data_IF_453557097098
#
_entry.id   IF_453557097098
#
_cell.length_a   1.000
_cell.length_b   1.000
_cell.length_c   1.000
_cell.angle_alpha   90.00
_cell.angle_beta   90.00
_cell.angle_gamma   90.00
#
_symmetry.space_group_name_H-M   'P 1'
#
loop_
_entity.id
_entity.type
_entity.pdbx_description
1 polymer ?
#
# COMPACT_ATOMS: atom_id res chain seq x y z
N UNK A 1 -16.85 9.03 -16.13
CA UNK A 1 -16.65 8.40 -14.68
C UNK A 1 -15.81 9.37 -13.99
N UNK A 2 -16.60 9.46 -12.81
CA UNK A 2 -16.17 10.27 -11.55
C UNK A 2 -15.39 8.89 -10.47
N UNK A 3 -13.87 8.86 -10.97
CA UNK A 3 -12.68 8.29 -10.46
C UNK A 3 -11.96 8.78 -8.99
N UNK A 4 -12.71 8.47 -8.03
CA UNK A 4 -11.40 8.79 -7.07
C UNK A 4 -10.48 7.86 -7.00
N UNK A 5 -9.41 8.43 -6.55
CA UNK A 5 -8.16 7.43 -6.14
C UNK A 5 -7.78 7.48 -4.65
N UNK A 6 -7.88 7.23 -3.59
CA UNK A 6 -7.13 7.09 -1.92
C UNK A 6 -6.26 5.98 -1.88
N UNK A 7 -5.33 7.47 -1.90
CA UNK A 7 -3.56 6.86 -1.44
C UNK A 7 -3.49 6.47 -0.02
N UNK A 8 -3.70 5.04 0.64
CA UNK A 8 -3.14 5.47 2.55
C UNK A 8 -1.38 5.24 2.43
N UNK A 9 -1.13 6.31 2.98
CA UNK A 9 0.35 6.46 3.64
C UNK A 9 0.32 6.65 4.73
N UNK A 10 0.16 5.45 5.41
CA UNK A 10 0.55 5.49 7.06
C UNK A 10 1.18 4.47 7.81
N UNK A 11 2.05 3.84 6.92
CA UNK A 11 2.96 2.98 7.01
C UNK A 11 4.46 3.28 7.09
N UNK A 12 5.52 2.77 8.26
CA UNK A 12 6.66 3.33 8.34
C UNK A 12 7.87 2.53 6.99
N UNK A 13 7.51 1.07 7.79
CA UNK A 13 8.22 -0.02 6.65
C UNK A 13 9.67 -0.07 7.44
N UNK A 14 10.01 -0.18 8.58
CA UNK A 14 11.00 -0.47 9.15
C UNK A 14 11.67 -1.32 9.13
N UNK A 15 11.81 -2.13 8.15
CA UNK A 15 12.58 -3.24 8.07
C UNK A 15 13.41 -2.51 6.45
N UNK A 16 13.49 -1.74 6.36
CA UNK A 16 13.68 -1.02 5.33
C UNK A 16 15.24 0.27 5.70
N UNK A 17 15.02 -0.13 7.31
CA UNK A 17 16.33 0.76 7.97
C UNK A 17 17.39 0.77 6.96
N UNK A 18 18.19 1.56 6.70
CA UNK A 18 18.73 2.67 7.47
C UNK A 18 17.52 4.01 6.29
N UNK A 19 17.15 3.39 5.35
CA UNK A 19 16.37 4.48 4.23
C UNK A 19 15.38 4.69 5.23
N UNK A 20 14.10 3.73 5.64
CA UNK A 20 12.95 3.99 6.05
C UNK A 20 13.14 4.48 7.49
N UNK A 21 12.75 5.90 7.84
CA UNK A 21 12.80 5.89 9.43
C UNK A 21 11.60 6.34 9.96
N UNK A 22 11.48 6.91 10.99
CA UNK A 22 10.02 7.29 11.62
C UNK A 22 9.61 8.88 10.74
N UNK A 23 10.92 9.34 10.12
CA UNK A 23 10.75 10.84 10.03
C UNK A 23 10.58 10.91 8.43
N UNK A 24 10.69 9.67 7.43
CA UNK A 24 10.69 9.65 6.20
C UNK A 24 10.64 8.23 5.87
N UNK A 25 9.25 7.99 6.06
CA UNK A 25 8.29 6.45 5.69
C UNK A 25 8.88 6.24 4.39
N UNK A 26 8.87 4.76 4.38
CA UNK A 26 9.05 3.90 2.98
C UNK A 26 8.80 4.57 1.73
N UNK A 27 7.17 4.51 1.75
CA UNK A 27 6.35 5.50 0.93
C UNK A 27 6.71 6.76 0.17
N UNK A 28 7.77 7.46 0.92
CA UNK A 28 8.18 8.86 0.28
C UNK A 28 9.93 8.32 -0.59
N UNK A 29 10.48 7.36 -0.29
CA UNK A 29 12.01 7.23 -1.14
C UNK A 29 11.74 6.58 -2.02
N UNK A 30 13.21 6.95 -2.65
CA UNK A 30 13.49 6.84 -4.46
C UNK A 30 13.77 5.15 -3.99
N UNK A 31 13.46 3.85 -3.45
CA UNK A 31 14.27 2.90 -2.99
C UNK A 31 14.86 1.83 -4.36
N UNK A 32 14.32 1.81 -5.62
CA UNK A 32 14.38 1.65 -7.19
C UNK A 32 16.00 2.55 -7.27
N UNK A 33 16.25 3.58 -7.17
CA UNK A 33 17.10 4.18 -7.71
C UNK A 33 16.09 4.79 -9.36
N UNK A 34 15.24 4.86 -8.96
CA UNK A 34 14.88 5.37 -10.45
C UNK A 34 13.89 7.01 -10.61
N UNK A 35 14.71 7.88 -9.46
CA UNK A 35 14.16 9.01 -9.55
C UNK A 35 12.73 9.49 -9.19
N UNK A 36 11.85 8.62 -8.15
CA UNK A 36 10.99 8.75 -8.04
C UNK A 36 10.73 7.74 -6.92
N UNK A 37 10.09 8.66 -5.75
CA UNK A 37 9.24 7.62 -4.55
C UNK A 37 8.57 7.07 -5.14
N UNK A 38 8.14 5.76 -4.17
CA UNK A 38 6.81 4.85 -3.99
C UNK A 38 5.48 5.66 -4.37
N UNK A 39 5.14 6.60 -3.46
CA UNK A 39 4.46 7.39 -3.51
C UNK A 39 3.97 7.89 -4.96
N UNK A 40 4.60 8.48 -5.14
CA UNK A 40 4.86 9.74 -6.54
C UNK A 40 4.64 8.15 -7.68
N UNK A 41 5.37 7.14 -7.92
CA UNK A 41 4.87 5.66 -8.80
C UNK A 41 3.77 5.45 -8.57
N UNK A 42 2.91 5.75 -7.60
CA UNK A 42 1.74 5.17 -7.17
C UNK A 42 0.85 6.30 -8.16
N UNK A 43 0.71 7.49 -7.68
CA UNK A 43 0.06 8.48 -8.38
C UNK A 43 0.35 8.29 -10.11
N UNK A 44 1.43 8.17 -10.56
CA UNK A 44 1.98 7.83 -11.78
C UNK A 44 0.79 6.13 -12.66
N UNK A 45 1.03 5.69 -11.71
CA UNK A 45 0.36 4.45 -12.49
C UNK A 45 -1.21 4.77 -12.53
N UNK A 46 -1.76 5.56 -11.93
CA UNK A 46 -3.36 5.78 -11.74
C UNK A 46 -3.49 6.90 -12.81
N UNK A 47 -2.73 7.72 -13.40
CA UNK A 47 -2.77 8.93 -14.23
C UNK A 47 -3.72 8.71 -15.29
N UNK A 48 -3.72 7.54 -15.87
CA UNK A 48 -4.60 7.36 -16.99
C UNK A 48 -6.06 6.96 -16.14
N UNK A 49 -6.31 6.98 -15.39
CA UNK A 49 -7.56 6.43 -14.27
C UNK A 49 -8.28 7.56 -14.05
N UNK A 50 -7.58 8.36 -13.21
CA UNK A 50 -7.89 9.63 -12.71
C UNK A 50 -7.42 10.86 -12.71
N UNK A 51 -8.53 11.90 -13.01
CA UNK A 51 -7.53 13.23 -12.60
C UNK A 51 -7.06 13.85 -11.37
N UNK A 52 -5.65 14.98 -11.53
CA UNK A 52 -4.90 15.01 -10.34
C UNK A 52 -5.92 15.68 -9.34
N UNK A 53 -7.15 15.93 -9.47
CA UNK A 53 -7.78 16.83 -8.62
C UNK A 53 -8.64 15.78 -8.09
N UNK A 54 -8.81 14.55 -8.47
CA UNK A 54 -9.65 13.38 -8.03
C UNK A 54 -8.91 12.44 -6.84
N UNK A 55 -7.06 13.14 -6.58
CA UNK A 55 -6.45 12.19 -5.37
C UNK A 55 -6.83 12.46 -4.26
N UNK A 56 -6.97 11.37 -3.42
CA UNK A 56 -6.77 11.64 -2.07
C UNK A 56 -5.63 11.23 -1.68
N UNK A 57 -4.78 11.76 -0.12
CA UNK A 57 -3.82 11.04 0.20
C UNK A 57 -4.20 11.02 1.58
N UNK A 58 -4.37 9.98 2.26
CA UNK A 58 -4.24 9.82 4.08
C UNK A 58 -3.60 9.49 4.87
N UNK A 59 -2.76 10.09 5.42
CA UNK A 59 -1.17 10.27 5.76
C UNK A 59 -1.46 10.62 7.73
N UNK A 60 -0.38 10.58 8.58
CA UNK A 60 -0.16 10.82 9.40
C UNK A 60 0.20 12.49 9.30
N UNK A 61 -0.39 13.78 10.58
CA UNK A 61 -0.20 14.73 10.51
C UNK A 61 1.27 15.31 10.01
N UNK A 62 2.35 14.68 10.63
CA UNK A 62 3.59 14.79 10.94
C UNK A 62 4.68 15.18 8.85
N UNK A 63 3.13 13.74 8.21
CA UNK A 63 4.00 13.41 7.05
C UNK A 63 3.10 14.92 6.04
N UNK A 64 2.64 15.54 6.34
CA UNK A 64 1.46 16.51 5.17
C UNK A 64 2.55 17.54 4.45
N UNK A 65 3.52 17.54 5.23
CA UNK A 65 4.49 18.36 4.30
C UNK A 65 5.14 17.40 3.33
N UNK A 66 5.93 16.46 3.40
CA UNK A 66 6.04 15.21 2.77
C UNK A 66 5.31 15.14 1.27
N UNK A 67 4.30 14.78 1.64
CA UNK A 67 3.04 14.63 0.79
C UNK A 67 2.70 15.68 -0.39
N UNK A 68 2.78 17.15 0.00
CA UNK A 68 2.56 18.37 -0.33
C UNK A 68 4.18 18.88 -1.26
N UNK A 69 5.12 18.21 -0.85
CA UNK A 69 6.53 18.17 -1.47
C UNK A 69 6.56 17.34 -2.72
N UNK A 70 6.17 16.04 -2.28
CA UNK A 70 6.31 15.08 -3.19
C UNK A 70 5.22 15.00 -3.94
N UNK A 71 3.65 15.64 -4.18
CA UNK A 71 2.98 15.31 -5.05
C UNK A 71 2.02 16.88 -5.00
N UNK A 72 3.27 17.93 -5.65
CA UNK A 72 2.25 19.41 -5.53
C UNK A 72 1.07 19.61 -6.36
N UNK A 73 0.33 18.63 -7.23
CA UNK A 73 -0.24 18.42 -8.02
C UNK A 73 -1.73 18.25 -7.45
N UNK A 74 -1.58 17.45 -6.08
CA UNK A 74 -2.91 17.23 -5.62
C UNK A 74 -3.31 18.21 -4.45
N UNK A 75 -4.75 18.30 -4.57
CA UNK A 75 -5.27 19.85 -3.85
C UNK A 75 -4.70 19.64 -2.66
N UNK A 76 -4.39 20.92 -1.47
CA UNK A 76 -4.07 20.50 -0.50
C UNK A 76 -5.17 19.87 0.71
N UNK A 77 -6.82 20.51 0.05
CA UNK A 77 -8.05 19.64 1.16
C UNK A 77 -8.33 18.44 0.51
N UNK A 78 -7.70 17.92 0.18
CA UNK A 78 -7.48 16.30 -0.60
C UNK A 78 -6.19 15.66 0.16
N UNK A 79 -5.67 16.31 0.83
CA UNK A 79 -4.56 15.75 2.07
C UNK A 79 -5.10 15.84 3.73
N UNK A 80 -5.31 14.18 3.48
CA UNK A 80 -6.21 14.08 4.78
C UNK A 80 -5.31 13.80 5.79
N UNK A 81 -4.81 14.44 6.95
CA UNK A 81 -4.02 14.49 8.11
C UNK A 81 -5.05 13.39 9.20
N UNK A 82 -4.29 12.12 9.64
CA UNK A 82 -4.97 11.76 10.98
C UNK A 82 -4.19 12.10 11.98
N UNK A 83 -5.07 12.55 13.16
CA UNK A 83 -4.57 13.25 13.92
C UNK A 83 -3.39 11.66 14.98
N UNK A 84 -4.09 10.60 14.63
CA UNK A 84 -3.54 9.81 15.69
C UNK A 84 -3.59 8.21 14.42
N UNK A 85 -2.63 7.25 14.08
CA UNK A 85 -3.28 6.09 13.45
C UNK A 85 -4.08 5.23 13.91
N UNK A 86 -4.93 4.99 13.44
CA UNK A 86 -5.98 3.85 13.71
C UNK A 86 -6.19 2.43 12.68
N UNK A 87 -5.22 2.60 12.37
CA UNK A 87 -5.16 1.34 10.91
C UNK A 87 -6.16 1.33 9.79
N UNK A 88 -6.16 0.58 8.95
CA UNK A 88 -6.82 0.96 7.37
C UNK A 88 -8.50 1.26 7.77
N UNK A 89 -8.92 0.86 8.14
CA UNK A 89 -10.87 0.98 8.13
C UNK A 89 -10.88 2.35 8.61
N UNK A 90 -10.74 3.41 9.71
CA UNK A 90 -10.71 4.41 10.11
C UNK A 90 -9.99 5.59 8.86
N UNK A 91 -9.20 4.99 8.40
CA UNK A 91 -8.38 5.62 7.25
C UNK A 91 -9.21 6.22 5.85
N UNK A 92 -10.03 4.90 5.49
CA UNK A 92 -10.93 4.82 4.75
C UNK A 92 -11.93 5.26 4.68
N UNK A 93 -12.89 4.89 5.48
CA UNK A 93 -13.96 5.87 6.25
C UNK A 93 -14.07 7.25 6.40
N UNK A 94 -12.72 8.12 6.94
CA UNK A 94 -12.78 9.24 6.93
C UNK A 94 -12.54 10.14 5.18
N UNK A 95 -11.62 9.52 4.51
CA UNK A 95 -11.72 9.20 3.15
C UNK A 95 -13.29 9.16 2.49
N UNK A 96 -13.96 8.00 2.67
CA UNK A 96 -15.33 7.73 2.02
C UNK A 96 -16.20 9.29 2.43
N UNK A 97 -16.05 9.20 3.02
CA UNK A 97 -17.31 10.06 3.99
C UNK A 97 -16.67 11.83 3.58
N UNK A 98 -15.69 12.03 3.55
CA UNK A 98 -15.21 13.16 2.83
C UNK A 98 -15.76 14.02 1.26
N UNK A 99 -15.11 12.19 0.55
CA UNK A 99 -16.02 11.97 -1.36
C UNK A 99 -17.00 12.05 -1.23
N UNK A 100 -18.32 11.38 -0.24
CA UNK A 100 -19.20 11.06 -0.64
C UNK A 100 -19.91 12.30 -0.30
N UNK A 101 -19.66 13.51 0.61
CA UNK A 101 -19.78 14.55 0.41
C UNK A 101 -19.49 16.07 -0.51
N UNK A 102 -18.04 15.53 -1.49
CA UNK A 102 -18.03 16.42 -2.28
C UNK A 102 -18.66 15.94 -3.47
N UNK A 103 -18.53 14.24 -4.22
CA UNK A 103 -19.33 14.08 -4.74
C UNK A 103 -19.90 12.21 -4.42
N UNK A 104 -21.54 12.61 -4.22
CA UNK A 104 -22.33 11.23 -3.80
C UNK A 104 -21.87 10.20 -4.57
N UNK A 105 -21.79 10.54 -5.95
CA UNK A 105 -21.71 9.42 -7.30
C UNK A 105 -20.37 8.83 -7.31
N UNK A 106 -19.65 9.09 -6.64
CA UNK A 106 -17.80 8.88 -6.37
C UNK A 106 -17.90 7.30 -6.66
N UNK A 107 -16.71 6.88 -7.59
CA UNK A 107 -16.42 5.70 -7.94
C UNK A 107 -15.14 5.11 -7.02
N UNK A 108 -14.73 4.95 -6.27
CA UNK A 108 -12.94 5.06 -5.52
C UNK A 108 -12.54 3.88 -5.72
N UNK A 109 -11.33 4.00 -5.61
CA UNK A 109 -10.36 2.89 -5.74
C UNK A 109 -9.13 3.47 -4.24
N UNK A 110 -9.13 2.38 -3.37
CA UNK A 110 -8.25 2.44 -2.79
C UNK A 110 -6.80 1.84 -2.58
N UNK A 111 -6.10 2.76 -2.75
CA UNK A 111 -4.88 2.07 -2.38
C UNK A 111 -3.77 2.17 -1.35
N UNK A 112 -2.41 0.96 -1.41
CA UNK A 112 -1.39 1.39 -0.30
C UNK A 112 -0.77 2.54 -1.56
N UNK A 113 0.08 3.38 -0.29
CA UNK A 113 1.41 4.56 -1.49
C UNK A 113 2.60 3.72 -1.55
N UNK A 114 2.52 2.35 -1.28
CA UNK A 114 4.28 1.78 -1.03
C UNK A 114 4.26 0.48 -1.47
N UNK A 115 3.68 -0.07 -2.37
CA UNK A 115 3.56 -1.21 -2.71
C UNK A 115 4.10 -0.61 -5.01
N UNK A 116 4.80 -1.91 -5.11
CA UNK A 116 5.24 -2.20 -6.51
C UNK A 116 4.35 -2.36 -7.86
N UNK A 117 4.06 -2.10 -9.03
CA UNK A 117 3.50 -2.80 -9.83
C UNK A 117 4.55 -2.56 -11.13
N UNK A 118 4.91 -3.40 -11.48
CA UNK A 118 5.95 -2.97 -12.77
C UNK A 118 4.81 -3.07 -14.16
N UNK A 119 4.28 -4.09 -14.51
CA UNK A 119 2.95 -3.93 -15.34
C UNK A 119 1.93 -3.16 -15.06
N UNK A 120 2.27 -1.85 -15.56
CA UNK A 120 1.50 -0.71 -15.25
C UNK A 120 -0.34 -0.61 -16.58
N UNK A 121 0.28 -0.87 -17.74
CA UNK A 121 -0.75 -1.34 -18.61
C UNK A 121 -1.65 -2.43 -18.24
N UNK A 122 -1.43 -2.93 -18.24
CA UNK A 122 -2.32 -4.41 -17.37
C UNK A 122 -2.78 -4.27 -15.75
N UNK A 123 -2.12 -3.51 -15.40
CA UNK A 123 -2.48 -2.54 -13.92
C UNK A 123 -3.60 -1.35 -14.36
N UNK A 124 -3.56 -0.39 -15.44
CA UNK A 124 -4.74 0.12 -15.58
C UNK A 124 -6.21 -0.49 -16.39
N UNK A 125 -6.00 -1.75 -16.68
CA UNK A 125 -6.77 -2.61 -17.52
C UNK A 125 -7.77 -3.08 -16.45
N UNK A 126 -6.82 -3.68 -15.63
CA UNK A 126 -7.72 -4.45 -14.54
C UNK A 126 -8.54 -3.21 -13.26
N UNK A 127 -8.05 -2.07 -12.99
CA UNK A 127 -8.83 -1.36 -12.47
C UNK A 127 -9.83 -0.65 -13.16
N UNK A 128 -9.82 -0.32 -14.30
CA UNK A 128 -10.67 0.02 -15.52
C UNK A 128 -12.15 -1.02 -14.88
N UNK A 129 -11.98 -2.37 -15.72
CA UNK A 129 -12.76 -3.11 -15.02
C UNK A 129 -13.47 -3.39 -14.24
N UNK A 130 -12.44 -3.60 -12.89
CA UNK A 130 -13.52 -3.23 -11.58
C UNK A 130 -13.84 -2.01 -11.57
N UNK A 131 -13.67 -0.62 -11.98
CA UNK A 131 -14.28 0.67 -11.76
C UNK A 131 -15.55 0.72 -12.73
N UNK A 132 -15.74 -0.07 -13.74
CA UNK A 132 -17.14 -0.76 -14.33
C UNK A 132 -18.06 -1.68 -13.53
N UNK A 133 -17.58 -2.67 -13.40
CA UNK A 133 -18.23 -3.56 -12.74
C UNK A 133 -18.88 -2.87 -11.19
N UNK A 134 -17.76 -1.74 -10.41
CA UNK A 134 -18.76 -1.62 -9.34
C UNK A 134 -19.17 -0.14 -9.62
N UNK A 135 -19.67 0.62 -10.42
CA UNK A 135 -20.33 1.68 -10.90
C UNK A 135 -21.80 1.04 -11.38
N UNK A 136 -21.67 -0.22 -11.91
CA UNK A 136 -23.58 -0.74 -11.96
C UNK A 136 -23.74 -1.84 -10.63
N UNK A 137 -23.14 -2.16 -9.90
CA UNK A 137 -23.34 -3.01 -8.90
C UNK A 137 -22.37 -2.80 -7.43
N UNK A 138 -23.43 -2.87 -6.45
CA UNK A 138 -23.45 -2.77 -5.14
C UNK A 138 -22.71 -4.06 -4.92
N UNK A 139 -21.16 -3.66 -5.36
CA UNK A 139 -19.52 -4.76 -5.43
C UNK A 139 -18.58 -3.98 -4.48
N UNK A 140 -18.00 -4.46 -4.11
CA UNK A 140 -16.46 -4.89 -3.53
C UNK A 140 -15.84 -5.21 -4.46
N UNK A 141 -14.57 -4.55 -5.41
CA UNK A 141 -13.37 -5.69 -5.84
C UNK A 141 -12.47 -5.58 -5.10
N UNK A 142 -11.90 -6.49 -4.89
CA UNK A 142 -10.27 -6.67 -4.70
C UNK A 142 -9.49 -7.11 -5.99
N UNK A 143 -8.07 -6.73 -6.02
CA UNK A 143 -7.08 -7.32 -7.04
C UNK A 143 -6.06 -8.18 -6.38
N UNK A 144 -5.89 -9.63 -6.77
CA UNK A 144 -5.67 -10.60 -6.39
C UNK A 144 -4.22 -10.92 -7.06
N UNK A 145 -3.47 -11.43 -6.27
CA UNK A 145 -2.05 -11.90 -6.72
C UNK A 145 -1.83 -13.12 -6.82
N UNK A 146 -1.53 -14.21 -7.62
CA UNK A 146 -0.77 -15.39 -7.60
C UNK A 146 0.25 -15.57 -6.52
N UNK A 147 -0.21 -16.30 -5.26
CA UNK A 147 0.63 -16.92 -4.59
C UNK A 147 1.79 -17.48 -4.79
N UNK A 148 3.16 -17.25 -4.84
CA UNK A 148 4.43 -17.78 -4.99
C UNK A 148 5.46 -18.45 -3.97
N UNK A 149 4.74 -18.52 -2.51
CA UNK A 149 5.20 -18.90 -1.08
C UNK A 149 4.34 -18.30 0.25
N UNK A 150 3.90 -19.68 0.85
CA UNK A 150 3.28 -19.16 1.66
C UNK A 150 3.67 -18.07 2.56
N UNK A 151 3.16 -17.26 2.66
CA UNK A 151 3.34 -15.28 3.08
C UNK A 151 2.01 -15.84 4.42
N UNK A 152 2.87 -15.28 5.21
CA UNK A 152 2.13 -15.13 6.59
C UNK A 152 1.80 -13.74 7.23
N UNK A 153 2.56 -12.85 6.21
CA UNK A 153 2.08 -11.41 6.27
C UNK A 153 0.82 -11.03 5.21
N UNK A 154 0.59 -11.59 4.93
CA UNK A 154 -0.65 -11.12 3.33
C UNK A 154 -2.32 -11.30 3.81
N UNK A 155 -3.35 -10.78 4.02
CA UNK A 155 -4.60 -11.63 3.54
C UNK A 155 -4.63 -12.39 2.18
N UNK A 156 -5.29 -13.20 2.40
CA UNK A 156 -5.86 -14.34 1.35
C UNK A 156 -7.04 -14.65 0.78
N UNK A 157 -7.34 -14.59 -0.35
CA UNK A 157 -9.12 -14.37 -0.81
C UNK A 157 -8.62 -15.70 -1.66
N UNK A 158 -10.16 -16.23 -1.24
CA UNK A 158 -10.36 -18.19 -2.05
C UNK A 158 -11.54 -17.55 -3.22
N UNK A 159 -11.01 -18.14 -4.26
CA UNK A 159 -11.95 -17.69 -5.87
C UNK A 159 -11.80 -19.29 -6.29
N UNK A 160 -12.55 -19.60 -6.16
CA UNK A 160 -12.23 -21.53 -6.85
C UNK A 160 -12.04 -21.02 -8.57
N UNK A 161 -13.27 -20.03 -8.92
CA UNK A 161 -13.59 -19.94 -10.48
C UNK A 161 -12.82 -18.94 -10.93
N UNK A 162 -11.70 -18.54 -10.02
CA UNK A 162 -10.59 -17.09 -10.69
C UNK A 162 -10.22 -17.45 -11.87
N UNK A 163 -10.62 -16.89 -12.96
CA UNK A 163 -9.49 -16.44 -14.26
C UNK A 163 -8.69 -15.60 -14.46
N UNK A 164 -7.46 -15.23 -14.76
CA UNK A 164 -6.53 -14.34 -14.99
C UNK A 164 -7.89 -13.10 -15.62
N UNK A 165 -7.98 -12.10 -15.51
CA UNK A 165 -8.44 -10.57 -15.94
C UNK A 165 -10.09 -11.24 -15.16
N UNK A 166 -10.47 -11.96 -14.97
CA UNK A 166 -12.19 -11.83 -14.95
C UNK A 166 -12.73 -11.68 -13.24
N UNK A 167 -13.85 -11.25 -13.40
CA UNK A 167 -14.42 -10.62 -11.73
C UNK A 167 -14.82 -11.84 -11.18
N UNK A 168 -14.63 -12.37 -10.25
CA UNK A 168 -15.32 -13.89 -9.38
C UNK A 168 -15.19 -13.15 -8.00
N UNK A 169 -16.87 -13.86 -7.80
CA UNK A 169 -17.17 -14.08 -6.45
C UNK A 169 -16.41 -14.73 -5.42
N UNK A 170 -15.87 -13.57 -4.18
CA UNK A 170 -15.01 -14.24 -3.35
C UNK A 170 -15.95 -15.27 -2.49
N UNK A 171 -15.55 -16.21 -1.84
CA UNK A 171 -16.11 -17.02 -1.21
C UNK A 171 -15.38 -17.12 0.03
N UNK A 172 -14.42 -16.89 0.10
CA UNK A 172 -13.24 -16.47 2.04
C UNK A 172 -12.30 -15.62 1.68
N UNK A 173 -12.81 -14.56 2.58
CA UNK A 173 -11.15 -13.54 2.66
C UNK A 173 -10.39 -14.05 4.26
N UNK A 174 -9.44 -14.15 4.43
CA UNK A 174 -8.67 -14.23 5.67
C UNK A 174 -7.32 -13.19 5.26
N UNK A 175 -6.96 -12.38 6.76
CA UNK A 175 -5.91 -11.82 7.06
C UNK A 175 -5.09 -12.21 7.89
N UNK A 176 -4.05 -12.53 7.08
CA UNK A 176 -2.77 -13.17 7.79
C UNK A 176 -2.75 -14.60 8.93
N UNK A 177 -2.98 -15.80 7.77
CA UNK A 177 -2.94 -16.47 8.08
C UNK A 177 -1.30 -17.17 9.21
N UNK A 178 -1.60 -18.20 9.89
CA UNK A 178 -0.68 -18.91 10.28
C UNK A 178 0.08 -19.47 9.22
N UNK A 179 1.14 -19.87 9.47
CA UNK A 179 2.45 -20.93 8.66
C UNK A 179 1.73 -21.72 8.01
N UNK A 180 1.22 -22.67 8.68
CA UNK A 180 0.43 -23.92 8.12
C UNK A 180 -0.64 -24.07 6.83
N UNK A 181 -1.53 -22.63 8.00
CA UNK A 181 -2.51 -22.06 6.88
C UNK A 181 -2.06 -21.83 5.52
N UNK A 182 -1.31 -21.24 5.60
CA UNK A 182 -0.50 -20.09 4.53
C UNK A 182 -0.07 -21.76 3.15
N UNK A 183 1.08 -22.52 4.33
CA UNK A 183 1.00 -23.70 2.79
C UNK A 183 -0.54 -24.51 2.23
N UNK A 184 -1.09 -24.95 3.30
CA UNK A 184 -2.42 -24.98 2.41
C UNK A 184 -2.62 -24.40 1.73
N UNK A 185 -3.14 -23.03 1.86
CA UNK A 185 -3.77 -21.87 0.61
C UNK A 185 -2.81 -22.42 -0.70
N UNK A 186 -1.79 -22.29 -0.44
CA UNK A 186 -0.82 -22.33 -1.84
C UNK A 186 -1.22 -23.88 -2.35
N UNK A 187 -0.99 -25.28 -1.98
CA UNK A 187 -1.49 -26.47 -2.63
C UNK A 187 -2.84 -26.20 -2.61
N UNK A 188 -3.52 -25.89 -2.06
CA UNK A 188 -4.82 -25.95 -2.89
C UNK A 188 -5.15 -25.14 -4.33
N UNK A 189 -4.21 -24.02 -4.44
CA UNK A 189 -3.89 -23.36 -5.86
C UNK A 189 -5.06 -22.70 -5.99
N UNK A 190 -6.36 -22.23 -5.41
CA UNK A 190 -7.49 -21.48 -5.67
C UNK A 190 -7.33 -19.80 -4.66
N UNK A 191 -6.47 -19.40 -3.72
CA UNK A 191 -6.05 -18.79 -2.86
C UNK A 191 -5.18 -17.62 -3.82
N UNK A 192 -5.45 -16.60 -3.64
CA UNK A 192 -4.76 -15.17 -4.05
C UNK A 192 -4.00 -14.70 -2.98
N UNK A 193 -2.94 -13.55 -2.92
CA UNK A 193 -2.77 -12.52 -2.06
C UNK A 193 -4.03 -11.64 -2.33
N UNK A 194 -3.85 -11.05 -1.27
CA UNK A 194 -4.68 -9.60 -1.20
C UNK A 194 -3.84 -8.62 -1.54
N UNK A 195 -3.93 -7.83 -2.47
CA UNK A 195 -3.10 -6.75 -3.24
C UNK A 195 -3.28 -5.36 -2.06
N UNK A 196 -3.84 -5.31 -1.29
CA UNK A 196 -4.25 -4.25 -0.45
C UNK A 196 -4.85 -3.31 -1.72
N UNK A 197 -5.71 -3.34 -2.93
CA UNK A 197 -6.12 -2.58 -3.30
C UNK A 197 -8.08 -3.20 -3.54
N UNK A 198 -8.47 -2.03 -3.70
CA UNK A 198 -9.92 -2.01 -3.50
C UNK A 198 -10.58 -0.77 -4.32
N UNK A 199 -11.75 -1.25 -4.96
CA UNK A 199 -12.73 -0.54 -5.80
C UNK A 199 -14.28 -0.52 -5.29
N UNK A 200 -14.64 0.51 -5.31
CA UNK A 200 -16.46 -0.03 -4.83
C UNK A 200 -16.91 2.05 -5.42
N UNK A 201 -18.36 1.58 -5.01
CA UNK A 201 -19.12 2.65 -5.62
C UNK A 201 -18.79 3.30 -3.62
N UNK A 202 -19.03 4.48 -3.70
CA UNK A 202 -18.77 5.20 -2.12
C UNK A 202 -19.63 5.13 -1.47
N UNK A 203 -21.19 5.14 -2.06
CA UNK A 203 -22.46 4.54 -1.02
C UNK A 203 -22.27 3.04 -0.56
N UNK A 204 -21.73 2.06 -1.35
CA UNK A 204 -21.53 0.71 -1.25
C UNK A 204 -20.55 0.83 0.05
N UNK A 205 -19.18 0.89 0.14
CA UNK A 205 -18.14 1.10 1.12
C UNK A 205 -18.95 1.69 2.65
N UNK A 206 -19.75 3.15 2.50
CA UNK A 206 -20.41 3.78 3.31
C UNK A 206 -21.15 2.47 3.77
N UNK A 207 -22.19 2.08 3.63
CA UNK A 207 -23.32 1.05 3.79
C UNK A 207 -22.07 0.34 4.46
N UNK A 208 -21.28 -0.78 4.11
CA UNK A 208 -20.45 -1.84 4.82
C UNK A 208 -19.95 -1.53 6.07
N UNK A 209 -19.40 -0.55 5.79
CA UNK A 209 -19.43 0.43 7.06
C UNK A 209 -20.25 0.34 8.37
N UNK A 210 -21.34 0.75 7.79
CA UNK A 210 -21.95 1.03 9.10
C UNK A 210 -22.60 -0.85 9.10
N UNK A 211 -22.81 -1.34 8.86
CA UNK A 211 -23.24 -2.79 8.82
C UNK A 211 -22.34 -3.30 10.00
N UNK A 212 -21.13 -2.93 9.37
CA UNK A 212 -20.19 -4.34 9.85
C UNK A 212 -18.69 -3.67 11.04
N UNK A 213 -19.07 -2.02 10.84
CA UNK A 213 -17.56 -1.33 11.83
C UNK A 213 -18.92 0.30 12.04
N UNK A 214 -19.83 -0.29 13.11
CA UNK A 214 -20.98 1.04 12.98
C UNK A 214 -20.32 1.60 14.14
N UNK A 215 -19.27 1.72 14.94
CA UNK A 215 -18.78 2.55 15.66
C UNK A 215 -17.74 3.44 14.81
N UNK A 216 -17.35 3.23 14.32
CA UNK A 216 -15.89 3.36 13.20
C UNK A 216 -17.04 4.77 12.41
N UNK A 217 -18.33 3.97 11.68
CA UNK A 217 -19.80 4.74 10.83
C UNK A 217 -20.22 6.18 11.95
N UNK A 218 -20.65 5.84 12.89
CA UNK A 218 -20.61 6.67 14.29
C UNK A 218 -20.17 8.05 14.35
N UNK A 219 -18.76 7.96 14.10
CA UNK A 219 -17.75 8.89 14.38
C UNK A 219 -17.74 9.53 13.07
N UNK A 220 -17.97 9.09 12.33
CA UNK A 220 -17.83 10.00 10.77
C UNK A 220 -19.11 10.52 10.49
N UNK A 221 -20.00 9.58 10.64
CA UNK A 221 -21.52 10.53 10.77
C UNK A 221 -21.38 11.77 11.68
N UNK A 222 -20.54 12.04 12.33
CA UNK A 222 -20.59 12.64 14.20
C UNK A 222 -19.45 14.21 13.28
N UNK A 223 -18.48 13.59 12.17
CA UNK A 223 -17.31 14.47 11.66
C UNK A 223 -18.19 15.02 10.44
N UNK A 224 -18.57 14.29 9.87
CA UNK A 224 -19.23 14.57 8.83
C UNK A 224 -19.69 16.03 8.40
N UNK A 225 -20.84 16.89 9.36
CA UNK A 225 -21.20 17.87 9.42
C UNK A 225 -20.02 19.32 9.01
N UNK A 226 -18.68 18.70 10.20
CA UNK A 226 -17.67 19.64 10.28
C UNK A 226 -16.67 19.89 8.83
N UNK A 227 -16.60 18.71 7.64
CA UNK A 227 -16.05 18.53 6.81
C UNK A 227 -15.96 19.65 5.98
N UNK A 228 -15.07 20.23 5.52
CA UNK A 228 -14.86 21.31 4.68
C UNK A 228 -14.87 22.79 5.28
N UNK A 229 -15.16 22.84 6.75
CA UNK A 229 -15.46 24.45 7.69
C UNK A 229 -14.23 24.27 8.33
N UNK A 230 -13.88 25.42 8.90
CA UNK A 230 -13.06 25.85 10.04
C UNK A 230 -12.85 25.22 11.41
N UNK A 231 -13.92 24.25 11.88
CA UNK A 231 -14.64 23.07 12.44
C UNK A 231 -13.69 21.86 12.56
N UNK A 232 -13.47 21.91 11.10
CA UNK A 232 -13.22 19.88 10.70
C UNK A 232 -12.15 19.70 11.30
N UNK A 233 -10.71 20.77 11.32
CA UNK A 233 -9.53 20.47 12.36
C UNK A 233 -9.68 20.08 13.91
N UNK A 234 -10.62 21.05 14.91
CA UNK A 234 -10.83 20.61 16.03
C UNK A 234 -11.61 19.32 16.27
N UNK A 235 -12.65 19.15 15.39
CA UNK A 235 -13.27 17.89 15.77
C UNK A 235 -12.85 16.77 15.16
N UNK A 236 -11.82 16.60 14.65
CA UNK A 236 -11.41 15.46 13.45
C UNK A 236 -10.24 15.16 14.89
N UNK A 237 -9.45 15.76 15.10
CA UNK A 237 -8.98 15.73 16.75
C UNK A 237 -9.19 15.46 17.85
N UNK A 238 -10.66 15.26 17.95
CA UNK A 238 -11.48 15.17 19.32
C UNK A 238 -11.88 13.54 19.09
N UNK A 239 -12.38 13.32 17.99
CA UNK A 239 -13.41 12.12 17.46
C UNK A 239 -12.85 11.46 16.66
N UNK A 240 -11.69 11.31 15.96
CA UNK A 240 -11.19 10.08 15.30
C UNK A 240 -10.03 9.46 15.93
N UNK A 241 -9.37 9.86 17.31
CA UNK A 241 -8.70 9.31 18.21
C UNK A 241 -9.67 8.04 18.79
N UNK A 242 -11.25 8.49 19.05
CA UNK A 242 -12.06 7.63 19.61
C UNK A 242 -12.14 6.09 18.69
N UNK A 243 -12.02 5.99 17.48
CA UNK A 243 -12.60 5.31 16.10
C UNK A 243 -11.55 3.83 16.82
N UNK A 244 -12.26 2.68 16.38
CA UNK A 244 -11.80 1.18 17.07
C UNK A 244 -10.44 1.42 15.87
N UNK A 245 -9.09 1.07 16.50
CA UNK A 245 -8.14 0.47 16.23
C UNK A 245 -8.46 -0.98 15.25
N UNK A 246 -8.76 -0.90 14.00
CA UNK A 246 -8.57 -2.31 13.54
C UNK A 246 -8.45 -2.05 11.87
N UNK A 247 -8.09 -3.17 11.05
CA UNK A 247 -7.89 -3.00 9.33
C UNK A 247 -9.39 -3.07 8.95
N UNK A 248 -9.27 -2.24 7.60
CA UNK A 248 -10.66 -2.31 6.90
C UNK A 248 -11.09 -4.32 6.29
N UNK A 249 -9.65 -5.27 6.53
CA UNK A 249 -9.48 -6.24 5.79
C UNK A 249 -10.56 -7.41 7.49
N UNK A 250 -10.34 -7.14 8.16
CA UNK A 250 -11.35 -7.93 9.40
C UNK A 250 -12.43 -6.66 9.97
N UNK A 251 -12.45 -5.24 9.61
CA UNK A 251 -14.04 -4.53 9.77
C UNK A 251 -14.99 -5.36 8.98
N UNK A 252 -14.50 -5.21 7.41
CA UNK A 252 -15.31 -5.42 6.48
C UNK A 252 -14.97 -6.91 5.66
N UNK A 253 -14.01 -6.45 5.21
CA UNK A 253 -13.40 -7.59 4.18
C UNK A 253 -14.11 -9.27 4.45
N UNK A 254 -13.38 -9.52 5.75
CA UNK A 254 -13.99 -10.51 6.59
C UNK A 254 -15.35 -10.71 6.19
N UNK A 255 -15.91 -10.33 6.52
CA UNK A 255 -17.63 -10.02 6.54
C UNK A 255 -18.64 -9.87 5.58
N UNK A 256 -18.32 -9.23 4.73
CA UNK A 256 -19.43 -9.02 3.58
C UNK A 256 -19.21 -9.66 2.68
N UNK A 257 -20.64 -9.91 1.99
CA UNK A 257 -20.88 -10.80 0.83
C UNK A 257 -20.97 -10.59 -0.14
N UNK A 258 -20.32 -9.07 -0.14
CA UNK A 258 -20.55 -8.43 -2.00
C UNK A 258 -19.29 -8.61 -2.34
N UNK A 259 -18.30 -8.90 -1.75
CA UNK A 259 -16.71 -9.10 -2.74
C UNK A 259 -16.52 -9.98 -3.26
N UNK A 260 -16.10 -9.39 -4.63
CA UNK A 260 -15.39 -9.90 -5.70
C UNK A 260 -13.66 -9.83 -5.44
N UNK A 261 -12.90 -10.89 -6.53
CA UNK A 261 -11.74 -10.74 -7.10
C UNK A 261 -11.22 -10.41 -8.47
N UNK A 262 -10.83 -9.77 -8.56
CA UNK A 262 -10.30 -9.86 -9.99
C UNK A 262 -8.50 -10.03 -10.06
N UNK A 263 -7.99 -11.80 -10.70
CA UNK A 263 -6.71 -11.98 -10.20
C UNK A 263 -6.24 -11.59 -11.50
N UNK A 264 -4.86 -11.02 -11.25
CA UNK A 264 -3.79 -10.52 -12.46
C UNK A 264 -2.70 -10.47 -12.28
N UNK A 265 -1.93 -10.94 -13.10
CA UNK A 265 0.04 -10.97 -13.31
C UNK A 265 0.49 -9.55 -13.23
N UNK A 266 0.30 -8.69 -12.29
CA UNK A 266 0.81 -7.07 -12.17
C UNK A 266 2.45 -7.25 -11.98
N UNK A 267 3.09 -8.08 -11.37
CA UNK A 267 4.47 -7.85 -11.33
C UNK A 267 4.39 -7.01 -9.78
N UNK A 268 3.44 -7.79 -9.29
CA UNK A 268 3.20 -6.80 -7.37
C UNK A 268 4.32 -7.32 -6.69
N UNK A 269 4.81 -6.24 -6.04
CA UNK A 269 5.57 -6.84 -4.54
C UNK A 269 4.96 -5.62 -3.54
N UNK A 270 5.16 -5.88 -2.34
CA UNK A 270 4.80 -5.10 -1.29
C UNK A 270 5.97 -3.84 -1.05
N UNK A 271 7.26 -4.49 -1.83
CA UNK A 271 8.53 -4.25 -1.00
C UNK A 271 8.92 -4.55 0.63
N UNK A 272 8.09 -5.68 1.16
CA UNK A 272 8.10 -5.24 2.89
C UNK A 272 9.31 -5.55 3.48
N UNK A 273 10.76 -6.00 2.52
CA UNK A 273 12.13 -6.23 2.58
C UNK A 273 13.08 -6.02 1.71
N UNK A 274 14.55 -6.08 2.00
CA UNK A 274 15.56 -5.66 1.48
C UNK A 274 15.82 -6.69 0.36
N UNK A 275 15.58 -7.88 0.99
CA UNK A 275 15.76 -9.52 -0.19
C UNK A 275 14.55 -9.35 -1.11
N UNK A 276 13.15 -8.53 -1.04
CA UNK A 276 12.42 -8.47 -1.48
C UNK A 276 12.50 -6.97 -2.35
N UNK A 277 13.05 -6.59 -2.21
CA UNK A 277 13.81 -4.80 -3.22
C UNK A 277 14.50 -5.63 -4.08
N UNK A 278 15.96 -6.57 -3.77
CA UNK A 278 16.81 -6.97 -4.57
C UNK A 278 16.63 -7.44 -6.07
N UNK A 279 15.31 -8.47 -5.67
CA UNK A 279 14.00 -9.30 -6.76
C UNK A 279 13.83 -8.26 -7.77
N UNK A 280 13.45 -6.75 -7.71
CA UNK A 280 13.32 -5.92 -8.56
C UNK A 280 14.29 -4.90 -8.98
N UNK A 281 15.52 -5.56 -8.31
CA UNK A 281 17.04 -4.34 -9.25
C UNK A 281 17.54 -5.35 -10.15
N UNK A 282 18.14 -4.89 -11.08
CA UNK A 282 18.81 -5.21 -11.93
C UNK A 282 20.05 -5.95 -11.34
N UNK A 283 20.54 -7.12 -11.12
CA UNK A 283 21.50 -7.91 -10.99
C UNK A 283 22.74 -7.78 -11.90
N UNK A 284 24.15 -7.77 -11.42
CA UNK A 284 25.06 -8.49 -12.13
C UNK A 284 24.86 -9.77 -12.54
N UNK A 285 26.60 -10.61 -12.95
CA UNK A 285 26.67 -11.93 -13.67
C UNK A 285 26.93 -12.83 -12.40
N UNK A 286 27.45 -12.13 -10.92
CA UNK A 286 27.14 -12.21 -9.62
C UNK A 286 26.47 -12.35 -8.81
N UNK A 287 24.96 -11.90 -8.89
CA UNK A 287 24.06 -11.74 -8.33
C UNK A 287 23.92 -10.63 -7.74
N UNK A 288 24.80 -9.92 -7.87
CA UNK A 288 24.97 -8.43 -6.86
C UNK A 288 23.62 -7.19 -7.54
N UNK A 289 23.54 -6.92 -6.63
CA UNK A 289 22.45 -5.43 -7.17
C UNK A 289 22.98 -4.09 -6.19
N UNK A 290 23.10 -3.02 -7.13
CA UNK A 290 23.44 -2.12 -6.51
C UNK A 290 22.47 -0.86 -7.34
N UNK A 291 22.33 0.15 -6.01
CA UNK A 291 21.98 1.42 -6.29
C UNK A 291 22.52 2.59 -5.20
N UNK A 292 22.89 3.83 -6.18
CA UNK A 292 23.55 4.50 -6.02
C UNK A 292 24.87 4.82 -6.74
N UNK A 293 25.12 6.35 -6.97
CA UNK A 293 26.32 7.13 -8.03
C UNK A 293 27.19 6.53 -8.12
N UNK A 294 28.34 5.99 -6.94
CA UNK A 294 29.60 5.00 -7.46
C UNK A 294 29.80 4.19 -6.74
N UNK A 295 29.14 2.70 -6.85
CA UNK A 295 28.92 1.90 -5.91
C UNK A 295 30.29 0.61 -6.51
N UNK A 296 30.91 0.43 -6.72
CA UNK A 296 32.26 -0.72 -6.98
C UNK A 296 31.98 -2.52 -5.92
N UNK A 297 31.95 -2.63 -6.63
CA UNK A 297 32.17 -4.15 -5.78
C UNK A 297 33.04 -5.25 -6.72
N UNK A 298 33.82 -5.70 -5.93
CA UNK A 298 35.06 -6.55 -5.57
C UNK A 298 34.87 -8.07 -5.43
N UNK A 299 34.93 -9.18 -5.71
CA UNK A 299 34.66 -10.40 -4.90
C UNK A 299 33.59 -10.60 -4.22
N UNK A 300 32.32 -10.52 -4.35
CA UNK A 300 30.80 -10.25 -4.09
C UNK A 300 30.26 -10.52 -4.89
N UNK A 301 29.74 -11.50 -4.00
CA UNK A 301 28.23 -12.29 -4.44
C UNK A 301 26.95 -12.51 -4.15
N UNK A 302 26.07 -12.49 -4.38
CA UNK A 302 24.41 -12.08 -4.05
C UNK A 302 24.34 -10.92 -2.54
N UNK A 303 24.99 -9.95 -2.75
CA UNK A 303 25.12 -8.77 -2.13
C UNK A 303 23.71 -7.58 -2.73
N UNK A 304 23.06 -6.87 -1.67
CA UNK A 304 22.69 -5.43 -2.05
C UNK A 304 23.24 -4.68 -1.88
N UNK A 305 23.70 -3.70 -2.16
CA UNK A 305 24.22 -2.14 -2.19
C UNK A 305 23.44 -1.20 -2.37
N UNK A 306 23.03 -0.57 -1.03
CA UNK A 306 21.73 1.00 -1.41
C UNK A 306 22.56 2.14 -0.43
N UNK A 307 22.75 2.93 -1.48
CA UNK A 307 23.75 4.31 -0.98
C UNK A 307 22.84 5.45 -1.39
N UNK A 308 22.39 5.90 -0.93
CA UNK A 308 20.91 7.01 -0.93
C UNK A 308 21.91 8.48 -1.19
N UNK A 309 23.11 8.36 -0.66
CA UNK A 309 23.99 9.62 -0.39
C UNK A 309 24.71 10.07 -1.80
N UNK A 310 25.34 10.56 -2.24
CA UNK A 310 26.78 10.82 -3.62
C UNK A 310 27.89 9.96 -3.37
N UNK A 311 27.94 9.06 -2.20
CA UNK A 311 29.61 8.62 -1.66
C UNK A 311 29.90 7.55 -2.38
N UNK A 312 31.19 7.75 -2.81
CA UNK A 312 32.04 6.04 -2.63
C UNK A 312 31.61 5.34 -2.27
N UNK A 313 31.13 4.27 -2.73
CA UNK A 313 31.02 3.55 -1.48
C UNK A 313 31.69 1.94 -2.24
N UNK A 314 32.83 1.28 -1.83
CA UNK A 314 33.15 0.23 -2.54
C UNK A 314 33.45 -0.73 -1.37
N UNK A 315 32.73 -2.08 -2.24
CA UNK A 315 32.60 -3.21 -0.95
C UNK A 315 33.35 -4.65 -1.47
N UNK A 316 34.34 -5.53 -0.84
CA UNK A 316 35.26 -6.58 -1.33
C UNK A 316 34.83 -7.51 -0.19
N UNK A 317 34.49 -9.04 -1.02
CA UNK A 317 34.73 -10.04 -0.23
C UNK A 317 33.64 -10.74 0.51
N UNK A 318 32.05 -10.09 0.41
CA UNK A 318 31.11 -10.21 0.69
C UNK A 318 30.63 -11.19 -0.11
N UNK A 319 29.47 -11.77 0.40
CA UNK A 319 28.64 -12.80 -0.11
C UNK A 319 27.02 -13.23 0.79
N UNK A 320 26.02 -12.50 0.04
CA UNK A 320 24.75 -12.77 0.84
C UNK A 320 24.51 -11.96 1.79
N UNK A 321 25.32 -10.10 1.50
CA UNK A 321 25.06 -9.29 2.51
C UNK A 321 24.18 -7.99 1.90
N UNK A 322 23.24 -6.94 3.20
CA UNK A 322 23.00 -6.04 2.75
C UNK A 322 23.71 -5.42 3.24
N UNK A 323 23.78 -4.31 2.11
CA UNK A 323 25.17 -2.62 2.56
C UNK A 323 23.77 -1.59 2.01
N UNK A 324 23.63 -0.52 3.06
CA UNK A 324 22.79 -0.33 3.22
C UNK A 324 23.26 1.36 3.77
N UNK A 325 23.00 2.52 3.53
CA UNK A 325 23.43 3.59 3.34
C UNK A 325 22.56 4.92 3.47
N UNK A 326 22.32 5.47 4.18
CA UNK A 326 21.60 6.78 4.26
C UNK A 326 21.51 7.86 5.12
N UNK A 327 22.16 8.93 4.24
CA UNK A 327 22.72 10.68 5.59
C UNK A 327 23.65 9.99 6.52
N UNK A 328 23.44 9.67 7.61
CA UNK A 328 24.90 9.52 8.99
C UNK A 328 24.46 7.89 9.29
N UNK A 329 24.17 7.02 8.48
CA UNK A 329 23.37 5.67 9.08
C UNK A 329 24.26 4.38 7.88
N UNK A 330 24.67 3.60 8.38
CA UNK A 330 25.09 2.49 7.61
C UNK A 330 25.09 1.57 8.65
N UNK A 331 24.03 0.70 7.17
CA UNK A 331 23.95 -1.54 7.91
C UNK A 331 24.56 -2.22 7.22
N UNK A 332 25.68 -2.65 7.59
CA UNK A 332 25.92 -4.17 6.84
C UNK A 332 25.58 -5.17 7.62
N UNK A 333 24.78 -6.38 6.85
CA UNK A 333 24.07 -7.52 7.68
C UNK A 333 23.99 -8.43 6.70
N UNK A 334 23.96 -9.89 7.09
CA UNK A 334 23.41 -10.95 5.87
C UNK A 334 22.02 -10.81 5.32
N UNK A 335 21.94 -10.75 4.47
CA UNK A 335 20.53 -10.88 3.80
C UNK A 335 19.70 -11.88 4.66
N UNK A 336 19.93 -13.18 5.05
CA UNK A 336 19.10 -14.26 5.70
C UNK A 336 18.95 -13.61 7.24
N UNK A 337 19.01 -12.59 7.60
CA UNK A 337 18.91 -11.84 8.98
C UNK A 337 18.10 -10.46 8.85
N UNK A 338 17.73 -10.04 7.69
CA UNK A 338 16.80 -9.49 7.10
C UNK A 338 15.45 -9.15 8.06
N UNK A 339 15.04 -9.93 8.57
CA UNK A 339 13.81 -9.85 9.42
C UNK A 339 14.42 -9.42 11.06
N UNK A 340 15.28 -9.53 11.69
CA UNK A 340 16.04 -8.59 12.83
C UNK A 340 15.98 -6.86 12.45
N UNK A 341 16.08 -6.77 11.32
CA UNK A 341 16.44 -4.90 10.80
C UNK A 341 16.07 -4.03 11.92
N UNK A 342 14.49 -4.41 12.22
CA UNK A 342 13.56 -3.77 12.70
C UNK A 342 14.05 -3.49 14.49
N UNK A 343 14.74 -4.35 14.82
CA UNK A 343 15.38 -4.89 16.26
C UNK A 343 16.90 -3.35 16.22
N UNK A 344 17.47 -3.90 15.05
CA UNK A 344 19.17 -3.08 15.42
C UNK A 344 18.64 -1.56 14.67
N UNK A 345 17.55 -0.83 14.61
CA UNK A 345 16.66 0.30 14.59
C UNK A 345 16.34 1.12 15.66
N UNK A 346 16.19 0.19 16.64
CA UNK A 346 15.39 0.61 17.95
C UNK A 346 16.26 1.75 18.83
#
# INVERSE_FOLDING_TARGET
MNTHVVIMAGGIGSRLWPLSTPDVPKQFIDILGVGRSLIQLTVDRFAPLCRPENFWVVTGEKYVDLVKEQLPAIPQDQILAEPEGRNTAPCIAYASWKIQRKDPEANIVVTPADALVLRTEEFADTIAKALEFTQERDAIVTVGIAPTRPETGYGYIHAAEALRGQLVKVSEFKEKPDLDTAISYLEDGHYFWNAGIFVWNVNTIVTELRNYAPQIAGVMDELAPSFFTDKEKENLSRLFPTCEKISIDYAVMEKSPRIFVIAEDLAWSDLGSWGSVMTHLKADEDGNTAVGQDVRLFDCSNCLVHVASEKTVVVEGLDGYIVAESKDKLLVCRLSQEQHIKEYSA
#
